data_IF_935060175932
#
_entry.id   IF_935060175932
#
_cell.length_a   1.000
_cell.length_b   1.000
_cell.length_c   1.000
_cell.angle_alpha   90.00
_cell.angle_beta   90.00
_cell.angle_gamma   90.00
#
_symmetry.space_group_name_H-M   'P 1'
#
loop_
_entity.id
_entity.type
_entity.pdbx_description
1 polymer ?
#
# COMPACT_ATOMS: atom_id res chain seq x y z
N UNK A 1 -3.40 17.89 -16.95
CA UNK A 1 -2.20 16.89 -15.80
C UNK A 1 -1.71 15.83 -16.16
N UNK A 2 -0.60 16.11 -17.12
CA UNK A 2 0.48 15.08 -17.38
C UNK A 2 0.63 13.97 -16.97
N UNK A 3 0.79 12.47 -17.35
CA UNK A 3 1.01 11.30 -16.62
C UNK A 3 2.44 11.53 -15.15
N UNK A 4 1.68 11.52 -13.93
CA UNK A 4 3.18 12.00 -13.50
C UNK A 4 3.72 11.02 -13.03
N UNK A 5 4.51 10.06 -13.51
CA UNK A 5 5.50 9.35 -13.19
C UNK A 5 5.72 8.73 -11.90
N UNK A 6 5.52 10.22 -10.74
CA UNK A 6 6.23 9.85 -9.62
C UNK A 6 5.02 9.62 -8.91
N UNK A 7 4.04 9.17 -9.23
CA UNK A 7 2.67 8.60 -7.97
C UNK A 7 3.42 7.23 -7.54
N UNK A 8 4.40 6.97 -8.63
CA UNK A 8 4.64 5.73 -8.35
C UNK A 8 5.45 5.47 -7.19
N UNK A 9 6.37 6.32 -6.52
CA UNK A 9 7.50 6.67 -5.89
C UNK A 9 6.43 7.04 -3.93
N UNK A 10 5.13 6.68 -4.13
CA UNK A 10 4.33 7.35 -3.05
C UNK A 10 5.08 6.85 -1.40
N UNK A 11 5.44 5.20 -1.99
CA UNK A 11 6.32 4.43 -0.69
C UNK A 11 7.58 4.39 -0.62
N UNK A 12 8.23 5.28 -0.70
CA UNK A 12 10.01 4.87 -0.69
C UNK A 12 10.71 3.62 0.23
N UNK A 13 9.85 3.02 1.08
CA UNK A 13 10.40 2.00 2.13
C UNK A 13 9.56 0.53 1.89
N UNK A 14 9.71 0.42 0.86
CA UNK A 14 9.04 -1.07 0.21
C UNK A 14 9.90 -2.30 0.75
N UNK A 15 11.04 -2.17 1.32
CA UNK A 15 12.29 -3.31 1.57
C UNK A 15 11.54 -3.69 2.88
N UNK A 16 11.25 -2.58 3.93
CA UNK A 16 10.66 -2.74 5.47
C UNK A 16 8.99 -3.42 4.88
N UNK A 17 8.49 -2.89 4.11
CA UNK A 17 7.65 -3.81 3.55
C UNK A 17 7.47 -5.35 3.76
N UNK A 18 8.30 -5.72 2.77
CA UNK A 18 8.13 -7.36 3.03
C UNK A 18 8.89 -7.62 4.18
N UNK A 19 9.66 -7.50 5.14
CA UNK A 19 9.93 -7.79 6.42
C UNK A 19 8.31 -8.36 7.18
N UNK A 20 7.93 -6.74 7.39
CA UNK A 20 6.57 -6.46 7.70
C UNK A 20 5.65 -7.59 7.39
N UNK A 21 5.20 -7.53 5.90
CA UNK A 21 4.38 -8.46 5.17
C UNK A 21 4.73 -9.88 5.98
N UNK A 22 6.33 -10.68 5.73
CA UNK A 22 6.30 -11.88 6.81
C UNK A 22 5.61 -11.95 8.12
N UNK A 23 5.99 -10.87 8.93
CA UNK A 23 5.60 -11.24 9.94
C UNK A 23 4.36 -10.88 10.45
N UNK A 24 3.63 -9.99 9.44
CA UNK A 24 2.49 -9.73 9.60
C UNK A 24 1.80 -10.81 9.27
N UNK A 25 2.02 -11.99 8.52
CA UNK A 25 1.30 -13.21 7.89
C UNK A 25 1.68 -14.05 9.13
N UNK A 26 2.80 -14.18 9.54
CA UNK A 26 3.31 -15.23 10.82
C UNK A 26 2.16 -14.84 11.80
N UNK A 27 1.79 -13.65 11.92
CA UNK A 27 0.95 -13.26 13.34
C UNK A 27 -0.16 -13.24 13.30
N UNK A 28 -1.19 -13.52 11.90
CA UNK A 28 -2.31 -13.65 11.23
C UNK A 28 -2.26 -15.39 11.95
N UNK A 29 -1.05 -16.36 10.84
CA UNK A 29 -1.53 -17.12 11.21
C UNK A 29 -1.44 -17.48 12.66
N UNK A 30 -0.53 -17.57 13.72
CA UNK A 30 -0.06 -17.84 14.65
C UNK A 30 -2.20 -17.47 15.43
N UNK A 31 -2.52 -16.06 15.34
CA UNK A 31 -3.70 -15.96 16.02
C UNK A 31 -4.57 -16.95 15.28
N UNK A 32 -5.09 -17.12 14.01
CA UNK A 32 -5.83 -18.36 13.64
C UNK A 32 -5.70 -19.51 13.86
N UNK A 33 -4.46 -19.79 14.45
CA UNK A 33 -4.05 -21.47 14.88
C UNK A 33 -4.47 -21.34 16.41
N UNK A 34 -4.19 -20.13 17.37
CA UNK A 34 -5.19 -20.32 18.22
C UNK A 34 -6.22 -20.33 18.44
N UNK A 35 -7.33 -19.46 17.11
CA UNK A 35 -8.70 -19.82 17.11
C UNK A 35 -8.86 -21.13 16.30
N UNK A 36 -8.57 -21.77 15.91
CA UNK A 36 -8.62 -23.17 15.53
C UNK A 36 -9.72 -23.83 16.69
N UNK A 37 -9.71 -24.34 17.79
CA UNK A 37 -10.47 -24.87 18.20
C UNK A 37 -12.10 -24.42 18.64
N UNK A 38 -12.16 -23.41 18.54
CA UNK A 38 -13.38 -22.62 18.48
C UNK A 38 -14.11 -22.19 17.56
N UNK A 39 -13.19 -22.02 16.28
CA UNK A 39 -14.09 -21.93 14.65
C UNK A 39 -13.45 -22.77 14.01
N UNK A 40 -14.11 -24.15 13.74
CA UNK A 40 -14.07 -25.38 13.05
C UNK A 40 -13.97 -25.12 11.10
N UNK A 41 -14.57 -24.20 10.71
CA UNK A 41 -14.35 -23.87 9.38
C UNK A 41 -14.76 -22.37 9.35
N UNK A 42 -15.02 -21.33 10.22
CA UNK A 42 -15.50 -20.39 9.67
C UNK A 42 -14.33 -19.13 9.43
N UNK A 43 -14.61 -18.90 7.99
CA UNK A 43 -13.43 -17.43 7.70
C UNK A 43 -12.30 -17.93 7.37
N UNK A 44 -11.14 -18.82 7.52
CA UNK A 44 -10.00 -19.06 7.02
C UNK A 44 -9.58 -18.17 6.53
N UNK A 45 -9.72 -17.20 5.56
CA UNK A 45 -8.99 -15.62 4.91
C UNK A 45 -9.15 -14.83 5.95
N UNK A 46 -10.14 -14.68 6.57
CA UNK A 46 -10.28 -13.60 6.85
C UNK A 46 -9.01 -12.62 7.49
N UNK A 47 -8.38 -13.23 8.45
CA UNK A 47 -7.33 -12.83 9.06
C UNK A 47 -5.65 -12.28 8.65
N UNK A 48 -5.93 -13.25 7.39
CA UNK A 48 -4.54 -12.71 6.15
C UNK A 48 -5.07 -11.47 5.71
N UNK A 49 -6.76 -11.66 5.41
CA UNK A 49 -7.02 -10.76 4.35
C UNK A 49 -6.67 -8.89 5.14
N UNK A 50 -6.87 -9.44 6.63
CA UNK A 50 -6.43 -7.81 7.32
C UNK A 50 -5.50 -7.63 7.47
N UNK A 51 -4.49 -8.75 7.78
CA UNK A 51 -3.07 -8.41 7.47
C UNK A 51 -2.38 -7.64 5.75
N UNK A 52 -3.03 -8.93 4.46
CA UNK A 52 -2.76 -8.12 3.48
C UNK A 52 -3.15 -6.63 3.08
N UNK A 53 -4.68 -6.04 3.93
CA UNK A 53 -5.03 -4.54 3.53
C UNK A 53 -3.81 -3.61 3.99
N UNK A 54 -3.78 -4.09 5.38
CA UNK A 54 -2.63 -3.41 6.25
C UNK A 54 -1.28 -2.91 5.68
N UNK A 55 -0.90 -4.29 5.12
CA UNK A 55 0.63 -4.16 4.25
C UNK A 55 0.11 -3.57 2.55
N UNK A 56 -0.61 -3.28 2.52
CA UNK A 56 -1.03 -3.09 0.98
C UNK A 56 -1.05 -1.15 1.22
N UNK A 57 -1.97 -0.59 2.29
CA UNK A 57 -2.48 0.79 2.87
C UNK A 57 -1.06 1.41 3.19
N UNK A 58 -0.18 0.62 3.96
CA UNK A 58 1.29 1.19 4.57
C UNK A 58 2.93 0.73 2.99
N UNK A 59 2.32 -0.22 3.09
CA UNK A 59 4.06 -0.48 2.30
C UNK A 59 3.64 -0.41 0.55
N UNK A 60 2.50 -0.48 0.25
CA UNK A 60 2.04 -1.12 -1.33
C UNK A 60 1.42 -1.91 -2.03
N UNK A 61 1.14 -2.38 -3.15
CA UNK A 61 0.78 -2.99 -3.47
C UNK A 61 1.89 -4.74 -3.88
N UNK A 62 3.09 -4.38 -4.01
CA UNK A 62 4.41 -5.09 -3.59
C UNK A 62 4.61 -6.09 -2.39
N UNK A 63 4.76 -5.48 -1.30
CA UNK A 63 4.66 -6.14 -0.27
C UNK A 63 3.72 -6.96 -0.20
N UNK A 64 2.12 -6.49 -0.29
CA UNK A 64 0.97 -6.98 -0.31
C UNK A 64 1.07 -8.49 -1.39
N UNK A 65 1.49 -8.24 -2.35
CA UNK A 65 1.44 -9.52 -3.23
C UNK A 65 2.01 -10.94 -2.50
N UNK A 66 3.20 -10.11 -1.62
CA UNK A 66 4.30 -11.19 -1.24
C UNK A 66 3.25 -11.61 0.12
N UNK A 67 2.23 -10.90 0.72
CA UNK A 67 1.47 -11.73 1.81
C UNK A 67 0.73 -12.36 1.46
N UNK A 68 -0.18 -12.35 -0.06
CA UNK A 68 -0.93 -13.18 -0.36
C UNK A 68 -0.68 -14.49 -0.80
N UNK A 69 0.97 -14.45 -1.68
CA UNK A 69 1.35 -15.17 -2.26
C UNK A 69 1.96 -16.40 -0.52
N UNK A 70 2.29 -15.75 0.23
CA UNK A 70 2.60 -16.51 1.59
C UNK A 70 1.51 -17.39 2.41
N UNK A 71 0.13 -16.46 2.09
CA UNK A 71 -1.00 -16.67 2.77
C UNK A 71 -1.60 -17.80 2.07
N UNK A 72 -1.59 -18.36 0.66
CA UNK A 72 -2.16 -19.62 -0.62
C UNK A 72 -1.94 -20.68 0.54
N UNK A 73 -0.80 -20.97 0.71
CA UNK A 73 -0.05 -22.34 0.57
C UNK A 73 -0.19 -22.68 2.11
N UNK A 74 0.00 -21.74 3.06
CA UNK A 74 -0.52 -21.71 4.89
C UNK A 74 -2.12 -21.80 4.70
N UNK A 75 -2.29 -21.09 4.19
CA UNK A 75 -4.42 -22.20 3.97
C UNK A 75 -4.57 -23.11 3.25
N UNK A 76 -3.69 -23.62 2.44
CA UNK A 76 -4.30 -24.95 1.92
C UNK A 76 -4.07 -25.79 2.39
N UNK A 77 -2.75 -25.65 3.46
CA UNK A 77 -2.57 -26.56 4.06
C UNK A 77 -2.99 -26.92 5.92
N UNK A 78 -3.13 -25.32 6.20
CA UNK A 78 -3.64 -26.16 7.66
C UNK A 78 -4.89 -25.47 8.09
N UNK A 79 -5.61 -24.86 6.95
CA UNK A 79 -6.84 -24.05 7.23
C UNK A 79 -8.30 -24.78 6.23
N UNK A 80 -7.80 -25.97 5.16
CA UNK A 80 -8.40 -26.47 4.09
C UNK A 80 -8.61 -27.67 4.64
N UNK A 81 -9.35 -28.65 3.98
CA UNK A 81 -9.39 -29.80 4.45
C UNK A 81 -9.09 -30.69 2.97
N UNK A 82 -8.45 -31.76 3.09
CA UNK A 82 -7.73 -32.64 4.01
C UNK A 82 -6.44 -31.73 4.40
N UNK A 83 -6.44 -31.34 6.05
CA UNK A 83 -5.36 -30.96 6.96
C UNK A 83 -4.27 -31.19 6.30
N UNK A 84 -2.94 -30.91 6.19
CA UNK A 84 -1.66 -31.15 6.94
C UNK A 84 -1.38 -32.48 5.31
N UNK A 85 -2.17 -32.52 4.28
CA UNK A 85 -1.93 -33.30 3.10
C UNK A 85 -2.16 -32.11 1.46
N UNK A 86 -1.30 -32.47 1.00
CA UNK A 86 -1.32 -32.25 -0.12
C UNK A 86 -1.81 -32.90 -1.53
N UNK A 87 -3.23 -32.98 -0.75
CA UNK A 87 -3.62 -33.74 -1.84
C UNK A 87 -4.82 -33.35 -2.94
N UNK A 88 -5.94 -33.60 -3.27
CA UNK A 88 -6.99 -32.85 -4.76
C UNK A 88 -7.26 -32.05 -4.41
N UNK A 89 -6.96 -30.61 -4.45
CA UNK A 89 -7.82 -29.23 -4.51
C UNK A 89 -9.68 -30.07 -4.28
N UNK A 90 -10.53 -29.60 -4.04
CA UNK A 90 -11.42 -29.57 -3.84
C UNK A 90 -11.87 -28.38 -5.17
N UNK A 91 -13.22 -28.47 -5.81
CA UNK A 91 -13.58 -27.38 -6.88
C UNK A 91 -14.23 -26.00 -5.97
N UNK A 92 -14.37 -26.71 -4.58
CA UNK A 92 -14.53 -25.67 -3.47
C UNK A 92 -13.55 -24.83 -3.61
N UNK A 93 -12.50 -24.86 -2.87
CA UNK A 93 -11.02 -24.70 -1.96
C UNK A 93 -10.66 -23.58 -2.87
N UNK A 94 -11.27 -23.93 -4.40
CA UNK A 94 -10.51 -23.45 -5.30
C UNK A 94 -11.29 -22.06 -5.75
N UNK A 95 -12.82 -22.45 -5.64
CA UNK A 95 -13.23 -21.41 -5.67
C UNK A 95 -13.35 -20.38 -4.52
N UNK A 96 -13.07 -21.08 -3.52
CA UNK A 96 -12.79 -19.96 -2.07
C UNK A 96 -11.31 -19.07 -2.59
N UNK A 97 -10.19 -19.80 -3.01
CA UNK A 97 -8.96 -18.81 -2.90
C UNK A 97 -9.06 -17.99 -4.08
N UNK A 98 -9.85 -18.27 -5.39
CA UNK A 98 -10.15 -17.75 -6.42
C UNK A 98 -10.98 -16.16 -6.16
N UNK A 99 -11.75 -16.19 -5.18
CA UNK A 99 -12.69 -15.46 -4.98
C UNK A 99 -11.60 -14.25 -3.89
N UNK A 100 -10.62 -15.05 -2.71
CA UNK A 100 -9.82 -14.58 -2.13
C UNK A 100 -8.84 -13.30 -2.90
N UNK A 101 -8.12 -14.31 -4.15
CA UNK A 101 -7.14 -13.53 -4.39
C UNK A 101 -7.78 -12.61 -5.69
N UNK A 102 -9.07 -12.59 -5.67
CA UNK A 102 -9.49 -11.88 -7.07
C UNK A 102 -9.85 -10.46 -5.97
N UNK A 103 -10.51 -10.66 -4.95
CA UNK A 103 -11.06 -9.62 -3.72
C UNK A 103 -9.98 -9.09 -3.29
N UNK A 104 -8.91 -9.63 -2.49
CA UNK A 104 -7.86 -8.71 -2.34
C UNK A 104 -7.28 -8.31 -3.81
N UNK A 105 -7.12 -8.61 -4.74
CA UNK A 105 -6.08 -7.61 -6.05
C UNK A 105 -7.00 -6.61 -6.47
N UNK A 106 -8.80 -6.59 -6.16
CA UNK A 106 -9.23 -5.27 -6.35
C UNK A 106 -9.49 -4.61 -4.77
N UNK A 107 -9.27 -4.77 -3.67
CA UNK A 107 -8.77 -4.06 -2.65
C UNK A 107 -7.18 -3.34 -2.78
N UNK A 108 -6.41 -3.91 -3.01
CA UNK A 108 -4.73 -4.00 -3.26
C UNK A 108 -4.96 -2.73 -4.44
N UNK A 109 -5.48 -2.63 -5.67
CA UNK A 109 -5.70 -2.02 -6.87
C UNK A 109 -6.37 -0.42 -5.91
N UNK A 110 -7.38 -0.78 -5.45
CA UNK A 110 -7.93 0.80 -5.10
C UNK A 110 -7.57 1.59 -3.97
N UNK A 111 -6.39 0.66 -3.09
CA UNK A 111 -5.88 1.53 -1.81
C UNK A 111 -4.50 1.92 -2.77
N UNK A 112 -4.00 1.35 -4.14
CA UNK A 112 -2.70 2.05 -4.74
C UNK A 112 -3.42 3.20 -5.36
N UNK A 113 -4.73 3.07 -6.10
CA UNK A 113 -4.99 4.37 -7.15
C UNK A 113 -5.67 5.42 -5.71
N UNK A 114 -6.31 5.08 -4.27
CA UNK A 114 -6.54 6.23 -3.70
C UNK A 114 -5.08 6.87 -3.43
N UNK A 115 -4.00 5.68 -3.07
CA UNK A 115 -2.79 6.08 -2.49
C UNK A 115 -2.33 7.47 -3.49
N UNK A 116 -2.15 7.05 -5.19
CA UNK A 116 -1.63 7.52 -6.22
C UNK A 116 -1.86 9.38 -6.19
N UNK A 117 -3.83 8.92 -5.34
CA UNK A 117 -4.33 10.22 -6.14
C UNK A 117 -3.71 11.16 -4.33
N UNK A 118 -3.27 10.97 -3.32
CA UNK A 118 -3.42 11.36 -2.21
C UNK A 118 -1.97 11.83 -2.20
N UNK A 119 -1.13 11.34 -2.85
CA UNK A 119 0.11 11.41 -2.86
C UNK A 119 0.02 12.81 -4.03
N UNK A 120 -0.03 12.45 -5.02
CA UNK A 120 -0.26 13.71 -6.32
C UNK A 120 -0.89 14.82 -5.55
N UNK A 121 -1.92 15.04 -5.16
CA UNK A 121 -2.45 16.10 -4.37
C UNK A 121 -1.53 16.95 -3.43
N UNK A 122 -0.88 16.17 -2.61
CA UNK A 122 0.30 16.47 -1.77
C UNK A 122 1.49 16.92 -2.31
N UNK A 123 1.99 16.27 -3.44
CA UNK A 123 2.82 17.02 -4.35
C UNK A 123 2.52 18.26 -4.98
N UNK A 124 1.20 18.38 -5.55
CA UNK A 124 1.14 19.38 -6.08
C UNK A 124 0.69 20.52 -4.86
N UNK A 125 0.26 20.84 -3.86
CA UNK A 125 0.29 21.53 -2.45
C UNK A 125 2.26 22.17 -2.15
N UNK A 126 2.77 21.01 -2.30
CA UNK A 126 4.00 21.32 -1.99
C UNK A 126 5.30 22.55 -2.83
N UNK A 127 4.70 21.45 -4.40
CA UNK A 127 4.81 22.42 -5.30
C UNK A 127 4.45 24.43 -5.71
N UNK A 128 2.85 24.62 -5.26
CA UNK A 128 2.64 25.51 -5.21
C UNK A 128 3.04 26.53 -3.84
N UNK A 129 3.31 25.74 -2.71
CA UNK A 129 3.91 26.47 -1.60
C UNK A 129 5.29 27.19 -1.82
N UNK A 130 6.02 25.83 -2.58
CA UNK A 130 7.57 26.27 -3.37
C UNK A 130 7.86 27.68 -4.58
N UNK A 131 6.64 27.69 -5.40
CA UNK A 131 6.77 28.68 -6.29
C UNK A 131 6.25 29.90 -5.32
N UNK A 132 5.06 29.96 -4.60
CA UNK A 132 4.99 30.97 -3.69
C UNK A 132 6.05 31.46 -3.59
N UNK A 133 7.12 30.65 -2.38
CA UNK A 133 7.73 31.57 -1.59
C UNK A 133 8.98 32.36 -2.87
N UNK A 134 9.13 31.61 -3.79
CA UNK A 134 9.98 31.89 -5.01
C UNK A 134 9.29 33.64 -5.72
N UNK A 135 8.09 33.29 -5.47
CA UNK A 135 7.27 34.83 -6.02
C UNK A 135 7.84 35.91 -5.14
N UNK A 136 7.49 35.66 -3.58
CA UNK A 136 7.68 36.51 -2.78
C UNK A 136 9.34 37.41 -2.73
N UNK A 137 10.30 36.06 -2.62
CA UNK A 137 11.52 36.64 -2.79
C UNK A 137 11.95 37.25 -3.93
N UNK A 138 10.98 36.82 -4.92
CA UNK A 138 11.38 37.65 -6.22
C UNK A 138 11.08 39.12 -6.34
N UNK A 139 10.14 39.26 -5.67
CA UNK A 139 9.25 40.69 -5.53
C UNK A 139 10.31 41.21 -4.86
N UNK A 140 11.03 40.84 -3.29
CA UNK A 140 11.29 41.82 -2.79
C UNK A 140 12.94 42.25 -3.06
N UNK A 141 13.60 41.42 -3.95
CA UNK A 141 14.95 41.17 -4.57
C UNK A 141 14.41 42.25 -5.85
N UNK A 142 13.27 42.62 -6.41
CA UNK A 142 13.49 43.59 -7.55
C UNK A 142 12.73 44.55 -6.57
N UNK A 143 12.29 44.68 -5.69
CA UNK A 143 12.04 46.28 -4.59
C UNK A 143 13.18 46.59 -4.08
N UNK A 144 14.07 45.54 -3.67
CA UNK A 144 15.76 46.63 -3.25
C UNK A 144 16.53 46.89 -4.70
N UNK A 145 16.47 46.34 -5.63
CA UNK A 145 17.10 46.89 -6.78
C UNK A 145 16.73 48.31 -7.22
N UNK A 146 15.34 48.41 -7.17
CA UNK A 146 14.20 49.73 -7.36
C UNK A 146 15.48 50.71 -6.42
N UNK A 147 15.56 50.20 -5.23
CA UNK A 147 15.79 50.85 -4.15
C UNK A 147 17.08 51.72 -4.19
N UNK A 148 17.85 50.46 -4.53
CA UNK A 148 19.41 51.05 -4.72
C UNK A 148 19.60 51.28 -6.18
N UNK A 149 18.91 51.55 -6.93
CA UNK A 149 18.96 52.01 -8.69
C UNK A 149 19.36 53.28 -8.17
N UNK A 150 20.09 54.70 -8.33
CA UNK A 150 20.58 55.69 -8.66
C UNK A 150 19.92 56.25 -9.75
N UNK A 151 18.68 57.34 -8.89
CA UNK A 151 17.81 58.42 -10.04
C UNK A 151 19.09 59.15 -10.87
N UNK A 152 18.96 58.68 -12.49
CA UNK A 152 20.25 59.09 -13.35
C UNK A 152 19.80 60.32 -13.11
N UNK A 153 20.61 61.45 -13.00
CA UNK A 153 20.84 62.88 -12.96
C UNK A 153 19.93 63.45 -14.41
N UNK A 154 18.82 63.77 -14.58
CA UNK A 154 18.65 64.56 -16.17
C UNK A 154 18.96 66.04 -16.42
#
# INVERSE_FOLDING_TARGET
MKHNLNAYRWCPNKAKGYLNACVGVFFAFCIRFSLQPQVEEALPLFFFQINTIVIAFFFGTGPALLTVALSIPLISYFFMAPFGEFTVIDTRDITILFVYATYTALICFLVEWLRREQYNAKVAILVSESRFKLMVEGDSKIRDLLKNTPLKPE
#
